data_IF_717235549786
#
_entry.id   IF_717235549786
#
_cell.length_a   1.000
_cell.length_b   1.000
_cell.length_c   1.000
_cell.angle_alpha   90.00
_cell.angle_beta   90.00
_cell.angle_gamma   90.00
#
_symmetry.space_group_name_H-M   'P 1'
#
loop_
_entity.id
_entity.type
_entity.pdbx_description
1 polymer ?
#
# COMPACT_ATOMS: atom_id res chain seq x y z
N UNK A 1 -5.58 -2.58 -10.14
CA UNK A 1 -6.13 -3.49 -9.02
C UNK A 1 -5.13 -5.39 -8.94
N UNK A 2 -4.59 -5.55 -10.11
CA UNK A 2 -4.18 -6.42 -10.07
C UNK A 2 -2.91 -6.91 -8.89
N UNK A 3 -2.33 -5.75 -8.65
CA UNK A 3 -1.29 -5.98 -7.36
C UNK A 3 -1.65 -6.31 -6.20
N UNK A 4 -3.09 -6.48 -6.07
CA UNK A 4 -4.08 -6.69 -4.74
C UNK A 4 -3.95 -8.49 -4.72
N UNK A 5 -4.06 -8.99 -5.91
CA UNK A 5 -4.25 -10.46 -5.76
C UNK A 5 -3.20 -11.26 -5.60
N UNK A 6 -3.22 -11.97 -4.81
CA UNK A 6 -2.30 -12.72 -4.16
C UNK A 6 -1.81 -13.78 -5.73
N UNK A 7 0.01 -13.75 -5.91
CA UNK A 7 0.18 -15.01 -6.79
C UNK A 7 0.43 -16.17 -5.83
N UNK A 8 -0.03 -17.43 -6.21
CA UNK A 8 0.00 -18.44 -5.68
C UNK A 8 0.95 -19.53 -6.71
N UNK A 9 2.10 -20.10 -6.03
CA UNK A 9 2.87 -21.13 -6.19
C UNK A 9 1.82 -22.12 -6.63
N UNK A 10 1.68 -23.09 -7.68
CA UNK A 10 0.72 -23.96 -8.28
C UNK A 10 0.68 -25.13 -7.67
N UNK A 11 2.17 -25.83 -8.24
CA UNK A 11 3.03 -26.79 -7.70
C UNK A 11 2.59 -26.88 -6.10
N UNK A 12 2.76 -25.89 -5.18
CA UNK A 12 3.00 -25.95 -4.08
C UNK A 12 1.46 -25.84 -3.53
N UNK A 13 0.53 -25.53 -3.66
CA UNK A 13 -0.86 -25.01 -2.89
C UNK A 13 -1.86 -26.29 -3.86
N UNK A 14 -1.49 -26.72 -5.08
CA UNK A 14 -2.44 -27.68 -5.49
C UNK A 14 -2.47 -28.56 -4.84
N UNK A 15 -1.46 -29.63 -3.63
CA UNK A 15 -1.14 -30.57 -3.02
C UNK A 15 -2.59 -30.44 -1.90
N UNK A 16 -2.92 -29.30 -1.63
CA UNK A 16 -4.03 -28.62 -1.03
C UNK A 16 -4.94 -28.64 -1.10
N UNK A 17 -5.22 -28.35 -2.87
CA UNK A 17 -6.63 -28.11 -3.44
C UNK A 17 -8.07 -29.21 -3.33
N UNK A 18 -7.79 -30.25 -2.54
CA UNK A 18 -8.90 -31.14 -2.31
C UNK A 18 -9.92 -30.92 -2.04
N UNK A 19 -10.12 -29.66 -0.83
CA UNK A 19 -11.55 -28.82 -0.67
C UNK A 19 -11.04 -27.48 -0.39
N UNK A 20 -12.13 -27.25 0.02
CA UNK A 20 -11.78 -25.70 0.36
C UNK A 20 -11.72 -25.28 2.31
N UNK A 21 -12.06 -26.15 2.45
CA UNK A 21 -11.56 -26.69 3.98
C UNK A 21 -10.08 -27.29 4.56
N UNK A 22 -9.60 -27.36 3.66
CA UNK A 22 -8.25 -27.95 3.21
C UNK A 22 -7.45 -26.79 2.91
N UNK A 23 -7.86 -26.21 1.71
CA UNK A 23 -6.92 -25.46 1.25
C UNK A 23 -6.82 -23.83 2.73
N UNK A 24 -7.82 -23.49 3.35
CA UNK A 24 -8.35 -22.71 4.18
C UNK A 24 -6.97 -23.44 5.45
N UNK A 25 -7.47 -24.14 5.78
CA UNK A 25 -6.27 -24.81 6.70
C UNK A 25 -5.06 -25.12 6.66
N UNK A 26 -4.46 -24.84 5.17
CA UNK A 26 -3.12 -24.90 4.90
C UNK A 26 -2.04 -23.74 5.46
N UNK A 27 -1.37 -24.33 5.97
CA UNK A 27 -0.12 -23.95 6.36
C UNK A 27 0.63 -23.32 5.28
N UNK A 28 0.95 -21.62 5.09
CA UNK A 28 1.88 -21.09 4.12
C UNK A 28 2.94 -20.90 4.55
N UNK A 29 3.54 -21.18 5.84
CA UNK A 29 4.77 -20.89 6.25
C UNK A 29 5.84 -21.50 5.59
N UNK A 30 5.82 -22.36 4.74
CA UNK A 30 6.60 -23.34 3.91
C UNK A 30 6.51 -23.06 2.17
N UNK A 31 5.49 -22.41 2.07
CA UNK A 31 5.09 -21.28 0.69
C UNK A 31 5.92 -20.68 0.01
N UNK A 32 7.00 -21.19 -1.37
CA UNK A 32 7.48 -20.68 -1.83
C UNK A 32 7.20 -18.96 -2.41
N UNK A 33 8.11 -18.60 -2.16
CA UNK A 33 7.96 -16.96 -2.53
C UNK A 33 8.63 -16.13 -3.27
N UNK A 34 7.99 -14.93 -4.07
CA UNK A 34 8.46 -14.35 -4.89
C UNK A 34 9.13 -12.98 -4.35
N UNK A 35 9.91 -12.95 -3.17
CA UNK A 35 10.15 -11.64 -2.30
C UNK A 35 11.32 -12.11 -2.25
N UNK A 36 12.52 -11.12 -1.97
CA UNK A 36 13.39 -10.62 -0.82
C UNK A 36 13.41 -11.68 0.20
N UNK A 37 12.34 -11.34 1.00
CA UNK A 37 12.30 -11.62 1.99
C UNK A 37 11.39 -13.13 2.35
N UNK A 38 11.90 -14.13 3.11
CA UNK A 38 11.50 -15.05 3.61
C UNK A 38 10.34 -14.98 5.02
N UNK A 39 9.46 -15.66 5.11
CA UNK A 39 8.62 -16.18 6.57
C UNK A 39 9.54 -16.16 7.06
N UNK A 40 9.59 -16.16 8.57
CA UNK A 40 10.26 -16.28 9.97
C UNK A 40 9.49 -16.80 10.60
N UNK A 41 8.37 -16.16 11.50
CA UNK A 41 8.09 -16.34 12.50
C UNK A 41 6.58 -16.09 12.87
N UNK A 42 5.16 -16.19 13.50
CA UNK A 42 4.33 -15.08 13.55
C UNK A 42 4.02 -15.09 15.25
N UNK A 43 3.36 -14.78 15.71
CA UNK A 43 2.88 -14.49 17.11
C UNK A 43 1.38 -14.44 16.54
N UNK A 44 0.36 -14.88 16.86
CA UNK A 44 -0.91 -14.19 16.09
C UNK A 44 -1.35 -12.95 17.29
N UNK A 45 -1.72 -12.18 16.56
CA UNK A 45 -1.90 -10.82 17.12
C UNK A 45 -1.31 -9.69 17.78
N UNK A 46 0.05 -10.55 17.85
CA UNK A 46 0.86 -9.72 18.10
C UNK A 46 2.36 -8.88 17.31
N UNK A 47 2.72 -10.62 16.35
CA UNK A 47 3.78 -10.01 15.07
C UNK A 47 3.99 -11.07 14.50
N UNK A 48 4.74 -10.31 13.46
CA UNK A 48 4.72 -12.07 12.45
C UNK A 48 6.61 -11.03 11.86
N UNK A 49 7.20 -11.86 11.85
CA UNK A 49 9.12 -11.35 11.18
C UNK A 49 9.21 -11.80 10.20
N UNK A 50 9.85 -11.69 9.12
CA UNK A 50 10.63 -11.57 7.47
C UNK A 50 11.95 -11.96 7.20
N UNK A 51 13.02 -12.50 7.30
CA UNK A 51 14.20 -12.34 7.26
C UNK A 51 14.35 -12.43 5.20
N UNK A 52 15.36 -11.43 5.13
CA UNK A 52 15.99 -11.44 4.03
C UNK A 52 16.54 -12.98 3.71
N UNK A 53 16.30 -13.18 2.52
CA UNK A 53 17.10 -14.23 2.23
C UNK A 53 17.55 -13.70 0.40
N UNK A 54 19.18 -13.78 0.14
CA UNK A 54 19.22 -13.64 -1.24
C UNK A 54 19.31 -14.40 -2.44
N UNK A 55 18.94 -15.87 -1.54
CA UNK A 55 18.36 -16.97 -2.77
C UNK A 55 17.36 -16.80 -3.51
N UNK A 56 16.01 -16.40 -2.82
CA UNK A 56 15.11 -15.89 -3.38
C UNK A 56 14.78 -14.48 -3.99
N UNK A 57 15.71 -13.75 -3.98
CA UNK A 57 15.64 -12.35 -4.83
C UNK A 57 16.43 -12.15 -6.00
N UNK A 58 15.26 -12.19 -7.03
CA UNK A 58 15.86 -11.83 -8.34
C UNK A 58 15.53 -10.47 -8.63
N UNK A 59 15.33 -9.82 -8.45
CA UNK A 59 15.32 -8.28 -8.97
C UNK A 59 16.54 -7.34 -7.88
N UNK A 60 17.00 -7.64 -7.41
CA UNK A 60 18.33 -6.50 -6.83
C UNK A 60 19.53 -6.67 -7.76
N UNK A 61 20.42 -5.79 -6.96
CA UNK A 61 21.25 -5.79 -7.75
C UNK A 61 21.59 -4.22 -8.18
N UNK A 62 22.58 -3.98 -8.80
CA UNK A 62 23.42 -3.10 -9.75
C UNK A 62 22.21 -2.51 -10.58
N UNK A 63 21.57 -0.82 -10.79
CA UNK A 63 21.08 -0.45 -12.25
C UNK A 63 21.97 0.74 -12.07
N UNK A 64 22.22 0.84 -13.83
CA UNK A 64 22.81 2.26 -13.96
C UNK A 64 22.22 3.07 -14.89
N UNK A 65 22.06 4.27 -15.14
CA UNK A 65 21.09 4.53 -15.43
C UNK A 65 22.03 6.09 -16.47
N UNK A 66 22.26 6.11 -17.36
CA UNK A 66 22.74 6.93 -18.47
C UNK A 66 22.13 8.27 -18.84
N UNK A 67 22.44 9.09 -19.03
CA UNK A 67 21.72 10.61 -19.23
C UNK A 67 21.68 11.17 -20.41
N UNK A 68 21.96 10.10 -21.49
CA UNK A 68 21.18 10.25 -22.77
C UNK A 68 20.02 8.82 -22.85
N UNK A 69 20.25 7.86 -22.22
CA UNK A 69 18.83 6.81 -22.08
C UNK A 69 18.66 6.03 -21.13
N UNK A 70 18.31 5.26 -20.55
CA UNK A 70 17.65 4.55 -19.67
C UNK A 70 18.74 2.80 -19.95
N UNK A 71 19.53 2.17 -19.38
CA UNK A 71 20.09 1.43 -18.88
C UNK A 71 20.14 0.84 -17.92
N UNK A 72 19.15 -0.30 -17.81
CA UNK A 72 19.10 -1.37 -16.89
C UNK A 72 20.18 -2.43 -17.17
N UNK A 73 21.33 -1.95 -16.21
CA UNK A 73 22.10 -3.31 -16.31
C UNK A 73 21.80 -3.74 -14.90
N UNK A 74 21.35 -5.18 -14.80
CA UNK A 74 20.96 -5.77 -13.84
C UNK A 74 21.62 -6.78 -13.69
N UNK A 75 22.27 -7.01 -12.00
CA UNK A 75 22.64 -7.79 -11.63
C UNK A 75 22.76 -8.20 -10.14
N UNK A 76 21.51 -9.49 -10.32
CA UNK A 76 21.79 -10.16 -8.90
C UNK A 76 22.55 -10.51 -8.22
N UNK A 77 23.39 -11.17 -9.19
CA UNK A 77 24.32 -11.99 -8.13
C UNK A 77 24.44 -13.80 -8.35
N UNK A 78 23.01 -13.82 -8.63
CA UNK A 78 22.59 -14.89 -8.65
C UNK A 78 22.21 -15.88 -10.07
N UNK A 79 22.05 -14.97 -11.23
CA UNK A 79 21.65 -15.38 -12.51
C UNK A 79 22.26 -14.92 -13.21
N UNK A 80 22.57 -15.02 -14.48
CA UNK A 80 23.65 -14.66 -15.77
C UNK A 80 22.53 -13.31 -15.93
N UNK A 81 23.61 -12.14 -15.81
CA UNK A 81 23.27 -10.43 -16.05
C UNK A 81 22.70 -10.65 -16.84
N UNK A 82 20.88 -9.85 -16.53
CA UNK A 82 20.09 -9.54 -17.40
C UNK A 82 20.40 -8.15 -17.75
N UNK A 83 20.94 -7.86 -18.78
CA UNK A 83 20.95 -6.54 -19.53
C UNK A 83 19.96 -5.85 -20.09
N UNK A 84 19.31 -4.91 -19.94
CA UNK A 84 18.30 -4.15 -21.09
C UNK A 84 18.70 -2.68 -21.31
N UNK A 85 19.31 -2.74 -22.11
CA UNK A 85 19.08 -1.32 -22.57
C UNK A 85 17.91 -0.93 -23.75
N UNK A 86 17.43 0.41 -23.30
CA UNK A 86 16.61 1.26 -23.52
C UNK A 86 17.26 2.89 -23.95
N UNK A 87 17.71 3.11 -25.27
CA UNK A 87 18.32 4.00 -25.97
C UNK A 87 19.77 3.84 -25.72
N UNK A 88 19.99 5.57 -25.67
CA UNK A 88 22.11 5.55 -26.25
C UNK A 88 22.61 5.47 -24.38
N UNK A 89 23.18 4.61 -24.20
CA UNK A 89 24.30 4.69 -23.13
C UNK A 89 25.47 5.62 -23.20
N UNK A 90 25.54 6.39 -23.90
CA UNK A 90 26.70 7.40 -24.03
C UNK A 90 26.55 8.61 -22.74
N UNK A 91 27.40 9.32 -22.69
CA UNK A 91 27.44 10.52 -21.27
C UNK A 91 27.61 9.91 -19.86
N UNK A 92 27.18 11.02 -19.29
CA UNK A 92 27.28 10.62 -17.82
C UNK A 92 26.65 9.67 -17.18
N UNK A 93 26.55 8.80 -16.32
CA UNK A 93 25.77 7.35 -15.74
C UNK A 93 25.70 8.04 -13.96
N UNK A 94 24.75 7.29 -13.21
CA UNK A 94 24.24 7.43 -12.14
C UNK A 94 24.52 5.44 -12.19
N UNK A 95 24.84 5.21 -11.31
CA UNK A 95 24.74 3.56 -10.32
C UNK A 95 24.04 3.44 -9.35
N UNK A 96 23.67 2.61 -8.96
CA UNK A 96 22.91 2.62 -7.28
C UNK A 96 22.60 0.65 -7.41
N UNK A 97 22.81 0.51 -6.49
CA UNK A 97 22.25 -0.71 -6.17
C UNK A 97 21.08 -0.94 -5.33
N UNK A 98 19.78 -1.67 -5.84
CA UNK A 98 18.69 -2.24 -5.27
C UNK A 98 18.95 -2.76 -4.14
N UNK A 99 17.89 -2.73 -2.94
CA UNK A 99 18.10 -3.62 -1.88
C UNK A 99 17.37 -4.50 -2.16
N UNK A 100 17.03 -5.16 -1.01
CA UNK A 100 17.09 -4.73 0.59
C UNK A 100 18.30 -4.13 1.33
N UNK A 101 18.38 -3.74 2.30
CA UNK A 101 19.34 -3.05 2.59
C UNK A 101 19.19 -3.50 4.56
N UNK A 102 18.07 -3.86 4.63
CA UNK A 102 17.98 -4.73 6.27
C UNK A 102 17.63 -5.97 5.75
N UNK A 103 18.14 -6.76 6.84
CA UNK A 103 17.92 -8.27 7.00
C UNK A 103 16.87 -8.55 8.02
N UNK A 104 15.97 -8.22 8.45
CA UNK A 104 14.61 -8.82 8.80
C UNK A 104 13.77 -7.13 9.26
N UNK A 105 12.59 -7.62 8.64
CA UNK A 105 11.46 -6.76 8.64
C UNK A 105 10.02 -7.33 10.31
N UNK A 106 10.25 -6.65 11.04
CA UNK A 106 9.38 -6.96 12.36
C UNK A 106 8.23 -6.83 11.96
N UNK A 107 6.84 -6.67 11.63
CA UNK A 107 5.41 -6.30 11.54
C UNK A 107 5.20 -6.63 13.30
N UNK A 108 4.68 -5.02 13.82
CA UNK A 108 3.97 -5.25 15.42
C UNK A 108 2.86 -5.01 15.01
N UNK A 109 2.13 -5.61 15.94
CA UNK A 109 0.23 -5.26 15.63
C UNK A 109 -0.33 -4.13 16.85
N UNK A 110 -0.69 -3.36 16.59
CA UNK A 110 -0.82 -2.52 17.42
C UNK A 110 -2.87 -2.18 17.59
N UNK A 111 -3.65 -2.62 19.03
CA UNK A 111 -4.99 -2.38 18.80
C UNK A 111 -5.53 -0.93 18.33
N UNK A 112 -4.53 -0.03 18.41
CA UNK A 112 -5.03 1.31 18.13
C UNK A 112 -4.14 2.05 17.66
N UNK A 113 -4.26 3.35 16.86
CA UNK A 113 -3.19 4.15 15.97
C UNK A 113 -2.79 4.98 17.17
N UNK A 114 -3.03 5.24 18.50
CA UNK A 114 -2.69 5.93 19.43
C UNK A 114 -1.06 5.31 20.15
N UNK A 115 -1.64 4.46 20.50
CA UNK A 115 -0.35 3.48 20.57
C UNK A 115 0.55 2.96 19.72
N UNK A 116 0.12 3.23 18.37
CA UNK A 116 1.33 2.67 17.21
C UNK A 116 1.91 3.60 16.86
N UNK A 117 1.96 5.27 16.98
CA UNK A 117 2.72 6.51 16.80
C UNK A 117 2.98 6.82 18.40
N UNK A 118 2.64 6.36 19.48
CA UNK A 118 3.46 6.73 20.66
C UNK A 118 4.75 6.12 20.56
N UNK A 119 4.73 4.76 20.05
CA UNK A 119 6.21 3.70 20.15
C UNK A 119 6.90 3.90 19.03
N UNK A 120 5.91 4.94 18.31
CA UNK A 120 7.21 5.48 16.89
C UNK A 120 7.80 6.75 17.61
N UNK A 121 7.28 7.67 18.43
CA UNK A 121 7.84 8.68 19.22
C UNK A 121 8.56 8.44 20.24
N UNK A 122 8.68 6.99 20.64
CA UNK A 122 9.33 6.34 21.43
C UNK A 122 10.83 5.98 20.66
N UNK A 123 10.60 5.38 19.48
CA UNK A 123 11.80 4.96 19.11
C UNK A 123 11.80 3.02 18.35
N UNK A 124 10.35 2.74 19.07
CA UNK A 124 10.11 1.78 19.45
C UNK A 124 9.96 0.78 17.82
N UNK A 125 9.42 1.54 17.17
CA UNK A 125 9.70 1.44 15.62
C UNK A 125 10.09 2.51 14.36
N UNK A 126 10.23 1.86 13.29
CA UNK A 126 11.43 2.57 12.68
C UNK A 126 9.99 3.34 11.66
N UNK A 127 8.39 2.33 11.69
CA UNK A 127 7.75 3.10 10.40
C UNK A 127 6.14 2.64 10.66
N UNK A 128 5.15 3.53 10.81
CA UNK A 128 3.62 2.84 10.92
C UNK A 128 2.94 3.19 9.79
N UNK A 129 2.80 1.71 9.26
CA UNK A 129 1.82 1.27 7.87
C UNK A 129 0.14 1.59 8.69
N UNK A 130 -0.04 2.56 8.52
CA UNK A 130 -1.56 3.11 8.50
C UNK A 130 -2.25 3.60 7.33
N UNK A 131 -3.11 2.67 6.79
CA UNK A 131 -3.61 2.27 5.60
C UNK A 131 -5.08 3.37 5.81
N UNK A 132 -5.47 3.73 6.90
CA UNK A 132 -6.49 5.11 6.88
C UNK A 132 -6.19 6.28 7.01
N UNK A 133 -4.71 6.90 7.01
CA UNK A 133 -4.19 8.03 7.20
C UNK A 133 -4.28 8.19 8.83
N UNK A 134 -3.55 9.08 9.34
CA UNK A 134 -3.29 10.00 10.52
C UNK A 134 -4.59 10.82 10.98
N UNK A 135 -5.45 10.36 11.69
CA UNK A 135 -6.35 11.47 12.73
C UNK A 135 -6.08 12.49 13.01
N UNK A 136 -6.63 13.71 12.88
CA UNK A 136 -5.93 15.18 12.38
C UNK A 136 -5.54 15.52 14.16
N UNK A 137 -5.68 15.03 15.08
CA UNK A 137 -5.23 15.79 16.48
C UNK A 137 -3.89 14.54 16.62
N UNK A 138 -3.59 13.66 16.31
CA UNK A 138 -2.39 13.11 16.19
C UNK A 138 -1.14 13.65 14.89
N UNK A 139 -1.67 14.15 13.36
CA UNK A 139 -1.07 14.93 12.93
C UNK A 139 -1.00 16.24 13.57
N UNK A 140 -1.34 16.71 14.39
CA UNK A 140 -1.41 18.01 15.34
C UNK A 140 -0.39 17.91 16.28
N UNK A 141 -0.30 16.96 16.66
CA UNK A 141 0.28 16.53 18.05
C UNK A 141 2.23 15.92 17.16
N UNK A 142 2.38 15.30 16.40
CA UNK A 142 3.17 14.94 15.72
C UNK A 142 4.26 16.11 15.18
N UNK A 143 3.19 17.19 14.49
CA UNK A 143 4.12 18.02 13.55
C UNK A 143 4.75 18.95 14.91
N UNK A 144 4.27 19.16 16.07
CA UNK A 144 4.93 19.52 17.06
C UNK A 144 6.46 19.24 18.00
N UNK A 145 6.52 17.62 17.28
CA UNK A 145 8.02 16.74 18.10
C UNK A 145 8.78 17.28 17.07
N UNK A 146 10.03 17.59 17.90
CA UNK A 146 11.24 17.94 17.69
C UNK A 146 11.73 16.82 16.32
N UNK A 147 12.33 16.53 15.01
CA UNK A 147 12.77 15.96 14.35
C UNK A 147 11.98 14.93 14.08
N UNK A 148 10.94 15.51 13.61
CA UNK A 148 9.48 14.78 12.98
C UNK A 148 9.01 15.47 11.77
N UNK A 149 8.92 15.36 10.47
CA UNK A 149 8.33 16.41 9.37
C UNK A 149 6.98 15.60 9.13
N UNK A 150 5.94 16.59 9.38
CA UNK A 150 4.64 15.74 8.80
C UNK A 150 4.46 16.55 7.25
N UNK A 151 3.65 16.11 6.54
CA UNK A 151 3.07 15.96 5.21
C UNK A 151 1.75 15.55 4.85
N UNK A 152 1.00 16.45 4.16
CA UNK A 152 -0.19 16.17 4.05
C UNK A 152 -0.43 16.13 2.58
N UNK A 153 -0.97 15.38 2.00
CA UNK A 153 -0.89 15.14 0.34
C UNK A 153 -2.70 15.15 -0.04
N UNK A 154 -3.03 14.94 -1.42
CA UNK A 154 -4.49 14.53 -1.55
C UNK A 154 -3.93 13.22 -1.80
N UNK A 155 -5.30 12.22 -1.27
CA UNK A 155 -5.21 11.01 -2.14
C UNK A 155 -5.76 10.79 -2.79
N UNK A 156 -5.59 9.87 -3.72
CA UNK A 156 -6.40 9.01 -4.74
C UNK A 156 -7.14 7.97 -4.53
N UNK A 157 -7.93 8.19 -3.59
CA UNK A 157 -8.77 7.20 -2.66
C UNK A 157 -9.84 8.35 -2.56
N UNK A 158 -11.47 7.96 -2.89
CA UNK A 158 -12.96 7.87 -2.35
C UNK A 158 -13.66 7.27 -1.36
N UNK A 159 -14.10 8.21 -0.20
CA UNK A 159 -15.00 7.50 0.56
C UNK A 159 -16.46 7.90 -0.07
N UNK A 160 -17.31 6.70 -0.26
CA UNK A 160 -18.64 6.55 -1.04
C UNK A 160 -19.87 5.83 -0.22
N UNK A 161 -21.04 6.22 -0.42
CA UNK A 161 -21.85 5.27 0.06
C UNK A 161 -22.32 4.47 -1.26
N UNK A 162 -22.30 3.51 -1.24
CA UNK A 162 -23.35 2.56 -2.09
C UNK A 162 -24.59 1.96 -2.08
N UNK A 163 -25.48 1.77 -2.88
CA UNK A 163 -27.12 1.51 -2.91
C UNK A 163 -26.81 0.09 -3.46
N UNK A 164 -27.45 -0.96 -2.99
CA UNK A 164 -28.16 -2.05 -3.67
C UNK A 164 -29.30 -1.70 -4.47
N UNK A 165 -28.92 -1.36 -5.69
CA UNK A 165 -30.33 -1.03 -6.74
C UNK A 165 -31.39 -2.51 -6.84
N UNK A 166 -30.63 -3.35 -6.52
CA UNK A 166 -31.70 -4.80 -7.30
C UNK A 166 -32.61 -4.92 -6.41
N UNK A 167 -32.29 -4.75 -4.99
CA UNK A 167 -33.27 -4.87 -3.59
C UNK A 167 -33.65 -3.81 -2.73
N UNK A 168 -34.97 -3.65 -2.54
CA UNK A 168 -35.40 -2.75 -1.75
C UNK A 168 -35.15 -2.84 -0.09
N UNK A 169 -34.69 -1.17 0.12
CA UNK A 169 -35.02 0.14 -0.61
C UNK A 169 -34.17 0.47 -1.38
N UNK A 170 -33.21 -0.01 -1.75
CA UNK A 170 -31.94 0.72 -2.78
C UNK A 170 -32.62 0.65 -4.29
N UNK A 171 -33.49 0.09 -4.58
CA UNK A 171 -34.00 -0.47 -5.70
C UNK A 171 -34.88 0.84 -6.06
N UNK A 172 -34.89 1.53 -5.24
CA UNK A 172 -35.83 2.72 -5.44
C UNK A 172 -35.41 3.75 -5.56
N UNK A 173 -35.62 4.75 -6.71
CA UNK A 173 -34.81 6.08 -6.83
C UNK A 173 -35.09 7.25 -5.84
N UNK A 174 -36.51 7.30 -5.76
CA UNK A 174 -36.86 7.90 -5.03
C UNK A 174 -35.99 7.89 -3.53
N UNK A 175 -35.80 6.97 -2.94
CA UNK A 175 -35.36 6.88 -1.60
C UNK A 175 -33.58 6.95 -1.73
N UNK A 176 -33.42 6.99 -2.91
CA UNK A 176 -31.73 7.57 -2.79
C UNK A 176 -31.71 8.73 -3.25
N UNK A 177 -32.66 9.26 -3.74
CA UNK A 177 -32.52 10.87 -3.96
C UNK A 177 -32.83 11.44 -2.84
N UNK A 178 -33.71 10.70 -1.61
CA UNK A 178 -33.83 11.20 -0.51
C UNK A 178 -32.80 11.32 0.51
N UNK A 179 -31.94 9.98 0.47
CA UNK A 179 -30.64 10.41 1.20
C UNK A 179 -29.70 10.98 0.56
N UNK A 180 -29.34 11.25 -1.01
CA UNK A 180 -28.66 12.17 -1.15
C UNK A 180 -28.36 13.58 -0.93
N UNK A 181 -30.38 14.12 -0.61
CA UNK A 181 -30.45 15.48 -0.25
C UNK A 181 -30.38 15.08 1.45
N UNK A 182 -30.61 14.56 2.14
CA UNK A 182 -30.38 14.53 3.77
C UNK A 182 -28.96 14.37 4.18
N UNK A 183 -28.01 13.80 3.46
CA UNK A 183 -26.52 13.66 3.31
C UNK A 183 -25.88 15.24 3.28
N UNK A 184 -25.49 15.34 4.67
CA UNK A 184 -24.67 16.43 4.59
C UNK A 184 -23.22 16.47 5.04
N UNK A 185 -22.53 16.19 3.44
CA UNK A 185 -21.50 16.27 3.16
C UNK A 185 -19.95 17.32 3.94
N UNK A 186 -20.52 18.29 4.18
CA UNK A 186 -19.82 19.57 4.87
C UNK A 186 -19.48 19.28 6.36
N UNK A 187 -21.16 18.81 6.79
CA UNK A 187 -21.04 18.55 8.30
C UNK A 187 -19.79 17.21 8.30
N UNK A 188 -20.10 16.04 7.41
CA UNK A 188 -18.96 14.58 7.21
C UNK A 188 -17.83 15.45 7.28
N UNK A 189 -17.38 16.29 6.40
CA UNK A 189 -16.20 16.92 6.35
C UNK A 189 -15.29 17.53 7.34
N UNK A 190 -16.58 18.64 7.94
CA UNK A 190 -15.59 19.46 9.10
C UNK A 190 -15.82 19.34 10.38
N UNK A 191 -16.86 18.45 10.71
CA UNK A 191 -17.27 17.50 11.67
C UNK A 191 -16.45 16.46 12.48
N UNK A 192 -16.96 15.34 11.08
CA UNK A 192 -16.19 13.62 11.23
C UNK A 192 -15.11 13.41 10.63
N UNK A 193 -14.51 14.01 9.57
CA UNK A 193 -12.91 13.78 9.15
C UNK A 193 -12.32 15.61 9.20
N UNK A 194 -12.77 16.45 10.07
CA UNK A 194 -11.79 17.12 10.77
C UNK A 194 -11.27 17.95 9.83
N UNK A 195 -11.25 18.06 8.73
CA UNK A 195 -10.65 18.93 7.55
C UNK A 195 -10.06 18.25 6.38
N UNK A 196 -9.74 17.19 7.10
CA UNK A 196 -8.38 15.76 6.21
C UNK A 196 -9.51 15.52 4.84
N UNK A 197 -10.66 15.65 4.78
CA UNK A 197 -10.74 15.18 3.07
C UNK A 197 -11.37 16.72 2.58
N UNK A 198 -11.90 16.49 0.62
CA UNK A 198 -11.96 17.50 -0.06
C UNK A 198 -13.70 16.49 -0.47
N UNK A 199 -14.69 17.80 -0.88
CA UNK A 199 -16.17 17.32 -1.07
C UNK A 199 -15.89 16.81 -2.90
N UNK A 200 -16.54 15.96 -2.90
CA UNK A 200 -16.28 15.46 -4.78
C UNK A 200 -17.47 15.83 -4.71
N UNK A 201 -17.73 15.85 -6.28
CA UNK A 201 -18.91 15.73 -7.02
C UNK A 201 -19.09 15.01 -8.28
N UNK A 202 -17.89 14.30 -8.18
CA UNK A 202 -18.00 13.17 -9.43
C UNK A 202 -17.43 12.27 -8.82
N UNK A 203 -16.94 10.48 -9.65
CA UNK A 203 -16.16 9.25 -9.36
C UNK A 203 -14.97 9.67 -9.61
N UNK A 204 -14.28 11.17 -9.93
CA UNK A 204 -12.85 10.43 -10.10
C UNK A 204 -12.27 11.83 -9.00
N UNK A 205 -11.59 11.57 -7.71
CA UNK A 205 -10.62 12.44 -6.96
C UNK A 205 -10.04 13.39 -7.93
N UNK A 206 -10.15 14.76 -7.07
CA UNK A 206 -9.27 15.97 -7.78
C UNK A 206 -7.94 15.48 -8.05
N UNK A 207 -7.60 15.28 -6.87
CA UNK A 207 -5.62 14.91 -7.12
C UNK A 207 -5.28 13.98 -8.60
N UNK A 208 -6.46 13.47 -9.19
CA UNK A 208 -6.44 13.26 -10.78
C UNK A 208 -6.43 14.03 -11.74
N UNK A 209 -5.84 15.19 -11.87
CA UNK A 209 -6.21 16.48 -12.56
C UNK A 209 -6.42 16.61 -13.95
N UNK A 210 -5.60 15.37 -14.35
CA UNK A 210 -5.53 14.93 -16.14
C UNK A 210 -6.99 14.52 -16.68
N UNK A 211 -7.54 13.71 -15.26
CA UNK A 211 -8.70 12.91 -15.42
C UNK A 211 -10.26 13.55 -15.10
N UNK A 212 -10.21 14.59 -14.37
CA UNK A 212 -11.18 15.30 -13.30
C UNK A 212 -11.55 16.79 -14.93
N UNK A 213 -12.76 16.40 -15.36
CA UNK A 213 -13.52 16.88 -16.30
C UNK A 213 -13.98 17.96 -15.51
N UNK A 214 -14.25 19.66 -15.95
CA UNK A 214 -14.71 20.36 -15.40
C UNK A 214 -16.30 20.24 -15.51
N UNK A 215 -16.87 20.51 -13.64
CA UNK A 215 -18.70 20.28 -13.57
C UNK A 215 -18.72 21.86 -14.45
N UNK A 216 -19.38 21.82 -15.01
CA UNK A 216 -20.32 23.17 -15.71
C UNK A 216 -21.45 23.04 -15.50
N UNK A 217 -21.78 23.56 -14.17
CA UNK A 217 -23.31 23.65 -13.90
C UNK A 217 -23.82 24.51 -14.38
#
# INVERSE_FOLDING_TARGET
RIAQAPFLNETYWSQFATSREDLLAASGADAPVASAFVYDKVEQGAFYTWNYDPNTMWFGGDTTIYKSGTVVEWDNGVAPAISQSFGDTSGDSFTYTSGPYVGTVEFTLYGDQDAAYLAFQNGEVDFVLNPLGVKRNLFDQLSRVPGVETTANLGNGMRYMAFNTRVFPGSNKAFRQAVACISDKEFVLNNVLQGVAVNMDGQMPEALTAWVAPVTG
#
